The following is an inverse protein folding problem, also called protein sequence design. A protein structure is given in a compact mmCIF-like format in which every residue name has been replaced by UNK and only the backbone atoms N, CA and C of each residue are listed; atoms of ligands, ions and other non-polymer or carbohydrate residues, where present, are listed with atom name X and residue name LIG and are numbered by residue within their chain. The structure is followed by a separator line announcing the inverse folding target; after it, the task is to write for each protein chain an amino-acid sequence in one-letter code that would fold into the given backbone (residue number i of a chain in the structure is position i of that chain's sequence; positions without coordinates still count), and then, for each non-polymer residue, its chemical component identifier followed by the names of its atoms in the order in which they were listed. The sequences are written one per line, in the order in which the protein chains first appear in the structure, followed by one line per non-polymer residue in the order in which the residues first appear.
data_IF_147926434476
#
_entry.id   IF_147926434476
#
_cell.length_a   1.000
_cell.length_b   1.000
_cell.length_c   1.000
_cell.angle_alpha   90.00
_cell.angle_beta   90.00
_cell.angle_gamma   90.00
#
_symmetry.space_group_name_H-M   'P 1'
#
loop_
_entity.id
_entity.type
_entity.pdbx_description
1 polymer ?
#
# COMPACT_ATOMS: atom_id res chain seq x y z
N UNK A 1 0.42 -12.75 -17.18
CA UNK A 1 0.41 -13.04 -15.58
C UNK A 1 1.62 -14.24 -15.37
N UNK A 2 2.53 -13.87 -14.77
CA UNK A 2 3.45 -14.87 -14.89
C UNK A 2 3.72 -14.85 -13.51
N UNK A 3 4.32 -16.17 -12.57
CA UNK A 3 4.19 -16.48 -11.05
C UNK A 3 6.17 -15.76 -11.21
N UNK A 4 6.03 -15.69 -9.99
CA UNK A 4 7.60 -14.97 -9.38
C UNK A 4 8.18 -15.75 -9.59
N UNK A 5 8.24 -16.80 -9.40
CA UNK A 5 9.01 -17.96 -9.04
C UNK A 5 8.15 -19.92 -9.92
N UNK A 6 8.86 -20.18 -10.92
CA UNK A 6 9.35 -21.21 -10.29
C UNK A 6 10.67 -21.40 -8.68
N UNK A 7 9.82 -21.51 -7.68
CA UNK A 7 10.05 -21.41 -6.70
C UNK A 7 11.13 -22.34 -7.37
N UNK A 8 12.22 -23.39 -6.60
CA UNK A 8 12.75 -23.99 -6.36
C UNK A 8 12.76 -24.44 -4.84
N UNK A 9 11.11 -25.22 -4.89
CA UNK A 9 10.59 -25.59 -3.77
C UNK A 9 11.77 -27.23 -3.27
N UNK A 10 12.33 -26.37 -2.30
CA UNK A 10 13.44 -27.39 -1.75
C UNK A 10 14.84 -27.25 -1.38
N UNK A 11 14.90 -25.49 -1.60
CA UNK A 11 16.24 -25.38 -0.69
C UNK A 11 16.13 -25.57 0.83
N UNK A 12 16.76 -25.76 1.53
CA UNK A 12 16.34 -26.88 2.89
C UNK A 12 16.44 -24.95 4.12
N UNK A 13 16.96 -23.65 3.32
CA UNK A 13 17.00 -23.10 3.63
C UNK A 13 15.74 -21.85 3.82
N UNK A 14 15.24 -22.08 2.40
CA UNK A 14 13.72 -21.55 2.67
C UNK A 14 12.56 -22.24 3.15
N UNK A 15 12.35 -23.69 3.42
CA UNK A 15 11.83 -24.31 4.02
C UNK A 15 11.72 -23.80 5.94
N UNK A 16 12.93 -23.67 6.55
CA UNK A 16 13.29 -23.21 7.57
C UNK A 16 12.32 -22.02 7.88
N UNK A 17 12.45 -20.55 6.97
CA UNK A 17 12.32 -19.64 7.27
C UNK A 17 10.97 -19.44 6.83
N UNK A 18 10.40 -20.16 6.52
CA UNK A 18 8.87 -20.30 5.88
C UNK A 18 8.43 -20.93 7.03
N UNK A 19 8.59 -22.03 7.45
CA UNK A 19 8.42 -22.43 8.61
C UNK A 19 8.26 -21.40 10.28
N UNK A 20 9.78 -20.73 10.11
CA UNK A 20 9.81 -19.66 11.26
C UNK A 20 8.91 -18.73 11.12
N UNK A 21 8.68 -18.35 9.81
CA UNK A 21 7.21 -17.34 9.55
C UNK A 21 6.29 -17.25 9.96
N UNK A 22 5.85 -18.86 9.44
CA UNK A 22 4.78 -19.38 9.79
C UNK A 22 4.36 -19.68 11.41
N UNK A 23 5.07 -20.29 12.16
CA UNK A 23 4.90 -20.02 13.68
C UNK A 23 5.16 -18.80 14.00
N UNK A 24 5.80 -18.01 13.59
CA UNK A 24 6.00 -16.37 14.45
C UNK A 24 4.24 -15.77 14.13
N UNK A 25 4.19 -15.63 12.97
CA UNK A 25 2.89 -15.13 12.38
C UNK A 25 1.93 -16.01 13.03
N UNK A 26 1.73 -17.14 13.16
CA UNK A 26 0.39 -17.79 13.91
C UNK A 26 0.24 -17.46 15.56
N UNK A 27 1.38 -16.83 15.97
CA UNK A 27 1.48 -16.54 17.72
C UNK A 27 0.83 -15.06 17.68
N UNK A 28 1.21 -14.21 16.53
CA UNK A 28 1.02 -13.12 16.59
C UNK A 28 -0.50 -12.33 16.34
N UNK A 29 -0.72 -13.56 15.25
CA UNK A 29 -2.47 -13.50 14.69
C UNK A 29 -3.53 -14.43 15.82
N UNK A 30 -2.85 -15.20 16.13
CA UNK A 30 -3.72 -15.83 17.37
C UNK A 30 -4.52 -15.15 18.35
N UNK A 31 -4.83 -14.51 18.25
CA UNK A 31 -6.14 -13.07 19.44
C UNK A 31 -7.05 -13.96 20.10
N UNK A 32 -7.71 -14.84 18.79
CA UNK A 32 -9.11 -15.46 19.31
C UNK A 32 -9.02 -16.77 19.44
N UNK A 33 -7.99 -17.64 19.26
CA UNK A 33 -7.57 -19.05 19.40
C UNK A 33 -7.66 -19.42 17.75
N UNK A 34 -8.56 -18.61 16.82
CA UNK A 34 -8.50 -18.95 15.58
C UNK A 34 -7.89 -18.55 14.47
N UNK A 35 -6.84 -17.62 14.56
CA UNK A 35 -5.85 -16.84 14.18
C UNK A 35 -6.92 -15.97 13.20
N UNK A 36 -7.65 -14.95 13.76
CA UNK A 36 -7.86 -13.55 13.73
C UNK A 36 -9.74 -14.24 12.79
N UNK A 37 -9.74 -15.39 12.72
CA UNK A 37 -11.19 -15.30 11.89
C UNK A 37 -12.68 -14.84 12.40
N UNK A 38 -12.31 -15.25 13.78
CA UNK A 38 -13.71 -14.62 14.85
C UNK A 38 -13.65 -13.47 15.16
N UNK A 39 -12.35 -12.62 14.83
CA UNK A 39 -12.48 -10.95 15.10
C UNK A 39 -12.72 -10.73 13.52
N UNK A 40 -12.11 -10.85 12.48
CA UNK A 40 -12.59 -10.45 11.28
C UNK A 40 -12.94 -11.80 10.55
N UNK A 41 -13.98 -12.13 10.51
CA UNK A 41 -14.66 -13.16 9.81
C UNK A 41 -15.14 -12.95 8.22
N UNK A 42 -15.62 -11.54 7.81
CA UNK A 42 -15.33 -11.02 6.56
C UNK A 42 -14.81 -9.56 6.42
N UNK A 43 -13.46 -10.20 5.12
CA UNK A 43 -12.33 -9.18 5.25
C UNK A 43 -12.99 -7.81 4.63
N UNK A 44 -14.35 -8.10 4.06
CA UNK A 44 -14.91 -6.95 3.11
C UNK A 44 -15.57 -6.37 4.15
N UNK A 45 -16.09 -6.43 5.50
CA UNK A 45 -16.22 -5.65 6.66
C UNK A 45 -15.88 -5.91 7.51
N UNK A 46 -14.44 -5.46 8.11
CA UNK A 46 -13.61 -5.32 9.07
C UNK A 46 -14.38 -5.15 10.56
N UNK A 47 -15.27 -4.52 10.67
CA UNK A 47 -16.09 -4.31 11.52
C UNK A 47 -17.44 -4.91 11.55
N UNK A 48 -17.39 -5.80 10.73
CA UNK A 48 -18.57 -7.01 11.40
C UNK A 48 -18.76 -7.58 12.70
N UNK A 49 -17.93 -7.99 13.39
CA UNK A 49 -17.73 -8.30 14.61
C UNK A 49 -17.50 -6.71 15.22
N UNK A 50 -18.13 -6.81 16.66
CA UNK A 50 -17.69 -5.57 17.55
C UNK A 50 -16.68 -5.55 18.40
N UNK A 51 -15.92 -6.45 18.47
CA UNK A 51 -14.32 -6.99 19.37
C UNK A 51 -13.16 -5.99 18.15
N UNK A 52 -13.54 -6.39 16.97
CA UNK A 52 -12.78 -5.59 16.15
C UNK A 52 -12.35 -4.08 16.47
N UNK A 53 -13.08 -3.41 16.66
CA UNK A 53 -13.08 -1.98 17.16
C UNK A 53 -12.73 -1.52 18.11
N UNK A 54 -12.08 -2.77 19.03
CA UNK A 54 -11.09 -2.35 20.43
C UNK A 54 -9.67 -2.89 20.34
N UNK A 55 -9.51 -3.50 19.23
CA UNK A 55 -8.04 -4.30 18.25
C UNK A 55 -7.60 -2.88 17.52
N UNK A 56 -8.54 -1.23 17.13
CA UNK A 56 -7.92 -0.62 16.24
C UNK A 56 -6.73 0.37 17.47
N UNK A 57 -7.17 0.24 18.29
CA UNK A 57 -6.32 1.18 19.26
C UNK A 57 -4.97 0.40 19.43
N UNK A 58 -4.84 -1.07 19.45
CA UNK A 58 -3.26 -1.55 19.53
C UNK A 58 -2.57 -1.12 18.13
N UNK A 59 -1.35 -1.44 18.61
CA UNK A 59 -0.14 -1.41 17.88
C UNK A 59 0.34 -2.78 17.85
N UNK A 60 1.21 -2.52 16.57
CA UNK A 60 1.90 -3.78 16.03
C UNK A 60 2.83 -4.28 17.51
N UNK A 61 3.25 -2.91 17.71
CA UNK A 61 4.32 -3.11 19.25
C UNK A 61 3.72 -3.89 20.49
N UNK A 62 2.42 -3.24 20.99
CA UNK A 62 1.61 -3.28 21.89
C UNK A 62 1.13 -4.97 21.79
N UNK A 63 0.75 -5.67 20.69
CA UNK A 63 0.79 -7.33 20.40
C UNK A 63 2.10 -7.88 20.77
N UNK A 64 3.31 -7.53 19.65
CA UNK A 64 4.38 -8.24 20.08
C UNK A 64 4.73 -8.33 21.62
N UNK A 65 4.61 -7.29 22.29
CA UNK A 65 5.18 -6.97 23.79
C UNK A 65 4.10 -7.93 24.34
N UNK A 66 2.89 -8.37 24.35
CA UNK A 66 2.18 -9.09 24.43
C UNK A 66 2.10 -10.56 24.65
N UNK A 67 3.06 -10.94 23.44
CA UNK A 67 3.04 -12.37 23.42
C UNK A 67 4.59 -12.65 23.15
N UNK A 68 5.53 -11.32 23.91
CA UNK A 68 7.01 -11.43 23.82
C UNK A 68 7.73 -12.78 24.86
N UNK A 69 6.82 -13.28 25.44
CA UNK A 69 7.04 -14.66 26.67
C UNK A 69 7.11 -15.82 25.50
N UNK A 70 6.61 -15.69 24.39
CA UNK A 70 6.06 -16.99 23.87
C UNK A 70 7.04 -17.30 22.55
N UNK A 71 7.90 -16.10 22.53
CA UNK A 71 8.63 -16.35 21.15
C UNK A 71 10.05 -15.59 21.55
N UNK A 72 10.37 -16.71 20.22
CA UNK A 72 12.32 -16.81 20.58
C UNK A 72 12.68 -15.89 19.94
N UNK A 73 14.06 -15.12 19.97
CA UNK A 73 14.51 -14.05 19.33
C UNK A 73 14.11 -13.62 17.63
N UNK A 74 14.65 -15.04 17.63
CA UNK A 74 14.47 -15.34 16.14
C UNK A 74 13.07 -15.08 15.55
N UNK A 75 11.82 -15.37 16.31
CA UNK A 75 10.52 -15.26 15.78
C UNK A 75 10.50 -14.13 16.02
N UNK A 76 10.59 -13.34 17.08
CA UNK A 76 10.68 -11.63 17.29
C UNK A 76 11.02 -11.22 16.07
N UNK A 77 12.30 -11.56 15.68
CA UNK A 77 12.92 -10.58 14.35
C UNK A 77 12.23 -11.24 13.10
N UNK A 78 12.02 -11.97 13.10
CA UNK A 78 11.12 -12.20 12.06
C UNK A 78 9.49 -11.78 11.62
N UNK A 79 8.65 -11.88 13.04
CA UNK A 79 7.55 -11.11 12.92
C UNK A 79 7.68 -9.56 12.58
N UNK A 80 8.69 -8.79 13.43
CA UNK A 80 8.93 -7.30 13.09
C UNK A 80 9.65 -7.08 11.85
N UNK A 81 10.23 -7.72 11.12
CA UNK A 81 10.54 -7.41 9.81
C UNK A 81 9.60 -7.89 9.02
N UNK A 82 8.90 -8.57 9.22
CA UNK A 82 7.44 -8.91 8.19
C UNK A 82 6.32 -7.86 8.27
N UNK A 83 5.99 -7.49 9.42
CA UNK A 83 4.88 -6.72 9.45
C UNK A 83 5.73 -5.21 9.14
N UNK A 84 7.16 -4.72 9.61
CA UNK A 84 7.99 -3.50 8.98
C UNK A 84 8.16 -3.43 7.38
N UNK A 85 8.23 -4.71 6.96
CA UNK A 85 7.93 -5.14 5.38
C UNK A 85 6.42 -4.29 4.75
N UNK A 86 5.59 -4.84 5.70
CA UNK A 86 3.96 -4.55 5.25
C UNK A 86 3.66 -3.11 5.51
N UNK A 87 4.14 -2.47 6.57
CA UNK A 87 3.28 -1.22 7.03
C UNK A 87 4.32 -0.37 6.46
N UNK A 88 5.45 -0.29 6.24
CA UNK A 88 6.58 0.46 6.14
C UNK A 88 7.05 1.54 7.12
N UNK A 89 6.33 1.59 8.01
CA UNK A 89 6.51 2.11 9.28
C UNK A 89 7.27 2.06 10.63
N UNK A 90 7.09 2.10 12.05
CA UNK A 90 7.80 2.02 13.05
C UNK A 90 6.17 1.02 13.79
N UNK A 91 6.71 0.09 14.55
CA UNK A 91 5.83 -0.94 14.96
C UNK A 91 5.26 -0.21 15.93
N UNK A 92 5.25 0.53 16.65
CA UNK A 92 4.54 1.54 17.37
C UNK A 92 3.53 2.26 16.43
N UNK A 93 3.89 2.90 15.55
CA UNK A 93 2.90 3.84 14.59
C UNK A 93 1.96 2.55 13.67
N UNK A 94 2.11 1.70 13.47
CA UNK A 94 1.51 0.32 12.68
C UNK A 94 0.75 -0.40 13.33
N UNK A 95 -0.62 0.23 12.90
CA UNK A 95 -2.16 -0.65 13.48
C UNK A 95 -1.99 -2.26 13.35
N UNK A 96 -2.48 -2.68 14.10
CA UNK A 96 -2.48 -4.13 14.47
C UNK A 96 -3.93 -4.57 13.71
N UNK A 97 -4.84 -3.81 13.86
CA UNK A 97 -6.17 -4.22 12.80
C UNK A 97 -5.67 -4.41 11.75
N UNK A 98 -5.33 -3.01 10.99
CA UNK A 98 -4.64 -3.03 9.43
C UNK A 98 -4.13 -4.71 9.17
N UNK A 99 -2.95 -4.74 10.09
CA UNK A 99 -2.02 -5.96 9.81
C UNK A 99 -3.02 -7.11 9.88
N UNK A 100 -3.73 -7.29 10.64
CA UNK A 100 -5.04 -8.15 10.45
C UNK A 100 -6.01 -8.57 9.99
N UNK A 101 -6.28 -7.35 9.06
CA UNK A 101 -7.02 -7.19 7.84
C UNK A 101 -6.52 -7.62 6.36
N UNK A 102 -4.91 -6.81 6.67
CA UNK A 102 -4.23 -7.89 5.15
C UNK A 102 -4.22 -9.72 5.47
N UNK A 103 -4.27 -9.70 6.70
CA UNK A 103 -3.81 -11.59 6.58
C UNK A 103 -5.38 -12.31 6.86
N UNK A 104 -6.19 -11.36 7.16
CA UNK A 104 -7.73 -11.77 6.95
C UNK A 104 -7.92 -12.13 5.20
N UNK A 105 -7.53 -11.08 4.08
CA UNK A 105 -7.54 -10.62 2.77
C UNK A 105 -6.86 -12.02 2.23
N UNK A 106 -5.73 -11.97 3.13
CA UNK A 106 -4.78 -13.22 2.35
C UNK A 106 -5.67 -15.13 2.77
N UNK A 107 -6.35 -15.16 3.49
CA UNK A 107 -6.82 -16.40 3.96
C UNK A 107 -6.32 -17.04 5.19
N UNK A 108 -5.83 -15.77 5.99
CA UNK A 108 -5.02 -16.04 7.47
C UNK A 108 -3.89 -17.21 7.79
N UNK A 109 -3.27 -17.13 6.48
CA UNK A 109 -1.97 -17.93 6.51
C UNK A 109 -0.87 -17.58 6.00
N UNK A 110 0.17 -17.41 6.30
CA UNK A 110 1.66 -17.07 5.54
C UNK A 110 1.83 -17.33 3.80
N UNK A 111 1.47 -18.16 3.68
CA UNK A 111 1.23 -19.11 2.31
C UNK A 111 0.26 -18.07 1.56
N UNK A 112 -0.85 -17.93 1.86
CA UNK A 112 -1.71 -17.23 1.55
C UNK A 112 -1.43 -15.65 1.34
N UNK A 113 -0.47 -14.62 2.22
CA UNK A 113 -0.12 -13.74 2.06
C UNK A 113 1.18 -13.61 0.84
N UNK A 114 2.00 -14.46 1.08
CA UNK A 114 2.92 -14.76 -0.20
C UNK A 114 2.91 -15.12 -1.47
N UNK A 115 1.34 -15.89 -1.73
CA UNK A 115 0.60 -16.42 -2.66
C UNK A 115 0.46 -14.86 -3.14
N UNK A 116 -0.78 -14.16 -2.27
CA UNK A 116 -1.44 -12.80 -3.12
C UNK A 116 -0.99 -11.45 -2.65
N UNK A 117 0.26 -11.45 -2.26
CA UNK A 117 1.50 -10.22 -2.25
C UNK A 117 2.34 -10.05 -3.13
N UNK A 118 2.86 -11.37 -3.00
CA UNK A 118 3.60 -11.65 -4.06
C UNK A 118 4.27 -11.84 -5.07
N UNK A 119 3.28 -13.45 -5.87
CA UNK A 119 3.27 -14.48 -6.76
C UNK A 119 3.49 -13.98 -7.89
N UNK A 120 2.08 -12.78 -7.92
CA UNK A 120 1.46 -12.45 -9.17
C UNK A 120 2.39 -11.07 -9.42
N UNK A 121 2.30 -10.32 -11.20
CA UNK A 121 2.83 -9.95 -11.75
C UNK A 121 2.58 -9.51 -13.39
N UNK A 122 2.13 -8.36 -13.19
CA UNK A 122 2.24 -7.77 -15.15
C UNK A 122 3.21 -8.29 -15.49
N UNK A 123 2.99 -8.65 -16.58
CA UNK A 123 4.72 -9.29 -17.88
C UNK A 123 5.02 -7.96 -18.31
N UNK A 124 4.21 -6.72 -18.51
CA UNK A 124 5.40 -5.12 -19.23
C UNK A 124 4.85 -4.26 -17.74
N UNK A 125 4.77 -5.06 -16.48
CA UNK A 125 5.24 -3.91 -14.95
C UNK A 125 4.21 -3.78 -14.72
N UNK A 126 3.97 -2.98 -14.01
CA UNK A 126 2.52 -2.36 -13.38
C UNK A 126 1.82 -1.14 -14.13
N UNK A 127 2.78 -0.62 -14.54
CA UNK A 127 2.43 0.75 -15.35
C UNK A 127 1.69 0.69 -16.49
N UNK A 128 2.13 -0.21 -16.88
CA UNK A 128 1.41 -1.02 -18.48
C UNK A 128 -0.06 -1.27 -18.03
N UNK A 129 -0.47 -1.50 -17.37
CA UNK A 129 -1.98 -1.97 -16.15
C UNK A 129 -2.74 -0.87 -16.56
N UNK A 130 -1.95 0.06 -15.80
CA UNK A 130 -2.62 2.01 -15.68
C UNK A 130 -2.68 2.99 -17.03
N UNK A 131 -2.31 2.17 -17.60
CA UNK A 131 -1.84 2.49 -19.46
C UNK A 131 -2.75 2.21 -20.01
N UNK A 132 -3.13 0.76 -20.03
CA UNK A 132 -4.47 0.50 -20.69
C UNK A 132 -5.57 0.89 -20.30
N UNK A 133 -6.25 0.77 -18.95
CA UNK A 133 -7.40 1.65 -18.60
C UNK A 133 -7.35 3.16 -19.35
N UNK A 134 -6.41 3.61 -19.09
CA UNK A 134 -6.32 5.07 -19.77
C UNK A 134 -6.48 5.01 -21.72
N UNK A 135 -5.68 3.93 -22.06
CA UNK A 135 -5.57 3.56 -23.41
C UNK A 135 -7.33 3.20 -24.09
N UNK A 136 -8.34 2.67 -22.94
CA UNK A 136 -9.45 2.10 -23.01
C UNK A 136 -10.38 3.24 -23.01
N UNK A 137 -10.22 4.27 -22.27
CA UNK A 137 -11.14 5.47 -22.01
C UNK A 137 -10.80 6.60 -23.42
N UNK A 138 -9.56 6.39 -23.85
CA UNK A 138 -9.36 7.39 -24.89
C UNK A 138 -10.06 7.14 -26.29
N UNK A 139 -10.24 5.52 -26.58
CA UNK A 139 -10.91 4.93 -27.78
C UNK A 139 -12.37 5.20 -27.49
N UNK A 140 -12.73 5.82 -26.60
CA UNK A 140 -14.13 5.69 -26.37
C UNK A 140 -14.22 7.26 -26.96
N UNK A 141 -13.55 8.02 -27.30
CA UNK A 141 -13.59 9.54 -27.40
C UNK A 141 -14.32 10.78 -26.80
N UNK A 142 -14.42 10.12 -25.25
CA UNK A 142 -15.71 10.80 -24.34
C UNK A 142 -14.01 11.30 -23.43
N UNK A 143 -13.40 11.02 -23.40
CA UNK A 143 -12.33 11.80 -22.50
C UNK A 143 -11.80 12.45 -23.02
N UNK A 144 -11.69 13.76 -22.22
CA UNK A 144 -10.61 15.01 -22.27
C UNK A 144 -9.72 14.60 -21.11
N UNK A 145 -8.25 15.17 -21.23
CA UNK A 145 -7.45 14.98 -20.15
C UNK A 145 -6.37 16.15 -20.46
N UNK A 146 -5.88 16.75 -19.39
CA UNK A 146 -4.95 17.57 -19.01
C UNK A 146 -3.57 16.69 -17.88
N UNK A 147 -2.61 16.54 -18.75
CA UNK A 147 -1.39 16.54 -17.83
C UNK A 147 -0.32 17.80 -17.10
N UNK A 148 0.29 17.28 -16.14
CA UNK A 148 1.38 18.27 -15.33
C UNK A 148 0.01 19.76 -14.94
N UNK A 149 -1.43 19.27 -14.51
CA UNK A 149 -2.02 20.50 -13.76
C UNK A 149 -2.32 20.28 -12.17
N UNK A 150 -1.21 20.13 -11.46
CA UNK A 150 -1.80 20.13 -9.85
C UNK A 150 -2.79 20.55 -9.63
N UNK A 151 -3.72 19.97 -8.99
CA UNK A 151 -5.23 20.82 -8.72
C UNK A 151 -4.60 21.65 -7.04
N UNK A 152 -4.91 23.02 -7.40
CA UNK A 152 -4.62 23.85 -6.25
C UNK A 152 -6.20 24.07 -5.29
N UNK A 153 -6.85 24.28 -6.00
CA UNK A 153 -8.52 24.48 -5.50
C UNK A 153 -10.29 23.98 -5.64
N UNK A 154 -10.84 22.98 -4.77
CA UNK A 154 -12.00 22.41 -5.69
C UNK A 154 -13.07 23.37 -5.00
N UNK A 155 -14.21 24.16 -5.74
CA UNK A 155 -14.96 24.53 -5.16
C UNK A 155 -16.34 23.71 -5.52
N UNK A 156 -16.84 23.73 -4.60
CA UNK A 156 -18.76 23.34 -5.39
C UNK A 156 -19.72 24.19 -4.60
N UNK A 157 -20.28 24.51 -5.91
CA UNK A 157 -20.93 25.93 -5.74
C UNK A 157 -22.49 25.43 -5.56
N UNK A 158 -22.42 23.92 -5.35
CA UNK A 158 -24.12 23.07 -5.07
C UNK A 158 -24.73 22.82 -6.54
N UNK A 159 -24.38 23.65 -7.89
CA UNK A 159 -24.81 23.37 -8.99
C UNK A 159 -23.88 22.66 -9.73
N UNK A 160 -22.77 23.08 -9.78
CA UNK A 160 -21.44 22.11 -10.34
C UNK A 160 -19.90 22.27 -9.31
N UNK A 161 -18.98 21.91 -9.84
CA UNK A 161 -17.56 21.68 -8.75
C UNK A 161 -16.75 22.70 -10.07
N UNK A 162 -16.28 23.68 -9.12
CA UNK A 162 -14.98 24.64 -9.98
C UNK A 162 -13.83 23.98 -9.10
N UNK A 163 -12.75 23.63 -10.32
CA UNK A 163 -11.47 23.19 -10.34
C UNK A 163 -10.56 24.70 -10.47
N UNK A 164 -9.82 24.70 -10.11
CA UNK A 164 -8.46 25.79 -10.03
C UNK A 164 -7.23 24.89 -10.08
N UNK A 165 -6.50 24.73 -11.25
CA UNK A 165 -4.96 24.12 -10.88
C UNK A 165 -4.31 25.44 -10.53
N UNK A 166 -2.28 24.62 -10.27
CA UNK A 166 -1.73 25.70 -9.46
C UNK A 166 -1.34 26.72 -10.17
N UNK A 167 -1.75 26.31 -11.93
CA UNK A 167 -1.32 27.44 -12.72
C UNK A 167 -2.24 28.38 -13.30
N UNK A 168 -3.24 28.27 -12.49
CA UNK A 168 -4.43 29.11 -12.93
C UNK A 168 -5.67 28.80 -13.77
N UNK A 169 -5.52 27.68 -14.51
CA UNK A 169 -6.83 26.83 -15.13
C UNK A 169 -7.66 26.32 -14.22
N UNK A 170 -8.91 26.44 -15.08
CA UNK A 170 -10.38 26.45 -14.28
C UNK A 170 -11.33 25.23 -15.44
N UNK A 171 -11.39 24.28 -14.46
CA UNK A 171 -12.44 23.65 -14.69
C UNK A 171 -13.97 23.09 -14.50
N UNK A 172 -14.75 22.94 -14.97
CA UNK A 172 -16.08 22.60 -14.65
C UNK A 172 -16.51 21.35 -14.50
N UNK A 173 -17.36 21.17 -13.85
CA UNK A 173 -18.09 19.32 -14.04
C UNK A 173 -18.99 19.31 -12.94
N UNK A 174 -20.08 18.58 -13.03
CA UNK A 174 -21.33 18.63 -12.59
C UNK A 174 -21.08 17.54 -11.06
N UNK A 175 -20.31 16.62 -11.67
CA UNK A 175 -19.41 15.99 -10.67
C UNK A 175 -18.10 15.78 -10.65
N UNK A 176 -17.39 15.79 -9.20
CA UNK A 176 -15.88 15.26 -9.52
C UNK A 176 -15.71 14.01 -8.33
N UNK A 177 -14.78 13.75 -8.98
CA UNK A 177 -13.93 12.20 -8.33
C UNK A 177 -12.89 12.58 -8.35
N UNK A 178 -12.72 12.57 -7.04
CA UNK A 178 -11.15 12.90 -6.36
C UNK A 178 -10.64 11.57 -5.81
N UNK A 179 -9.09 11.29 -7.00
CA UNK A 179 -8.35 10.15 -6.33
C UNK A 179 -7.39 10.45 -6.26
N UNK A 180 -7.19 11.31 -5.00
CA UNK A 180 -6.07 12.25 -4.50
C UNK A 180 -5.47 11.30 -3.25
N UNK A 181 -4.40 11.08 -3.06
CA UNK A 181 -4.18 10.37 -1.77
C UNK A 181 -4.05 10.78 -0.65
N UNK A 182 -3.98 10.02 0.33
CA UNK A 182 -4.82 10.59 1.87
C UNK A 182 -4.05 11.76 1.87
N UNK A 183 -2.40 11.59 1.84
CA UNK A 183 -1.40 12.29 2.72
C UNK A 183 -0.92 13.67 1.78
N UNK A 184 -2.04 13.57 0.37
CA UNK A 184 -1.84 14.97 -0.66
C UNK A 184 -3.14 15.72 -0.28
N UNK A 185 -3.93 14.93 -0.06
CA UNK A 185 -5.12 15.46 0.12
C UNK A 185 -5.03 16.94 0.77
N UNK A 186 -4.52 16.86 1.70
CA UNK A 186 -4.18 18.20 2.27
C UNK A 186 -4.19 19.65 1.84
N UNK A 187 -3.18 19.16 0.46
CA UNK A 187 -2.76 20.45 -0.21
C UNK A 187 -3.33 21.12 -1.26
N UNK A 188 -4.76 20.33 -1.14
CA UNK A 188 -6.28 20.86 -2.06
C UNK A 188 -6.95 21.65 -0.84
N UNK A 189 -7.02 23.21 -1.80
CA UNK A 189 -8.40 23.51 -0.38
C UNK A 189 -9.30 23.52 -1.25
N UNK A 190 -10.35 22.74 -0.64
CA UNK A 190 -12.04 22.65 -0.59
C UNK A 190 -12.84 24.05 -0.15
N UNK A 191 -13.74 24.14 -1.06
CA UNK A 191 -14.78 25.02 -0.67
C UNK A 191 -16.04 24.80 -1.28
N UNK A 192 -17.17 24.44 -0.27
CA UNK A 192 -17.06 24.27 1.49
C UNK A 192 -15.72 23.42 2.01
N UNK A 193 -15.37 24.15 3.35
CA UNK A 193 -14.53 22.60 3.85
C UNK A 193 -14.91 21.96 4.16
N UNK A 194 -14.26 20.49 3.93
CA UNK A 194 -14.17 19.44 3.82
C UNK A 194 -14.56 19.13 5.64
N UNK A 195 -15.44 18.08 5.69
CA UNK A 195 -16.03 17.66 7.20
C UNK A 195 -15.02 17.37 8.38
N UNK A 196 -15.29 17.88 9.51
CA UNK A 196 -14.08 17.92 10.59
C UNK A 196 -13.56 16.28 10.49
N UNK A 197 -14.14 15.13 10.48
CA UNK A 197 -13.75 13.97 10.64
C UNK A 197 -12.88 13.14 9.47
N UNK A 198 -13.23 14.53 7.98
CA UNK A 198 -12.37 13.89 7.19
C UNK A 198 -11.17 14.97 7.22
N UNK A 199 -11.57 15.59 7.55
CA UNK A 199 -10.07 16.86 7.82
C UNK A 199 -9.50 15.98 8.97
N UNK A 200 -9.42 15.50 9.94
CA UNK A 200 -9.18 14.81 10.78
C UNK A 200 -7.98 13.81 10.66
N UNK A 201 -9.06 13.03 9.31
CA UNK A 201 -7.98 11.83 9.03
C UNK A 201 -7.14 12.32 7.97
N UNK A 202 -6.98 13.64 7.43
CA UNK A 202 -6.36 13.75 6.12
C UNK A 202 -4.59 14.41 7.31
N UNK A 203 -4.95 14.90 8.21
CA UNK A 203 -4.01 15.65 9.27
C UNK A 203 -3.24 14.52 9.77
N UNK A 204 -3.94 13.16 10.17
CA UNK A 204 -3.53 12.15 11.05
C UNK A 204 -2.51 11.28 9.71
N UNK A 205 -2.90 11.39 8.68
CA UNK A 205 -2.59 10.55 7.14
C UNK A 205 -2.08 9.21 7.45
N UNK A 206 -1.29 8.23 6.41
CA UNK A 206 -0.41 7.17 6.93
C UNK A 206 0.43 7.17 6.99
N UNK A 207 0.78 5.86 7.70
CA UNK A 207 2.04 6.18 8.47
C UNK A 207 3.36 5.41 7.50
N UNK A 208 2.74 5.11 6.33
CA UNK A 208 4.06 4.37 5.59
C UNK A 208 5.09 5.21 5.07
N UNK A 209 6.27 5.15 4.97
CA UNK A 209 7.59 6.06 5.13
C UNK A 209 8.86 5.10 4.28
N UNK A 210 8.26 3.69 3.95
CA UNK A 210 9.24 2.66 3.26
C UNK A 210 10.32 3.54 2.24
N UNK A 211 10.96 3.00 2.22
CA UNK A 211 12.03 2.94 0.79
C UNK A 211 12.11 1.88 0.16
N UNK A 212 11.98 1.66 -1.33
CA UNK A 212 12.42 0.57 -2.16
C UNK A 212 13.14 0.87 -3.47
N UNK A 213 14.21 0.13 -3.12
CA UNK A 213 15.13 0.07 -3.64
C UNK A 213 15.41 -1.34 -4.90
N UNK A 214 14.89 -0.57 -5.74
CA UNK A 214 15.44 -2.41 -6.83
C UNK A 214 16.68 -1.95 -7.74
N UNK A 215 17.09 -3.55 -7.53
CA UNK A 215 19.05 -3.46 -7.73
C UNK A 215 19.01 -4.70 -9.01
N UNK A 216 19.83 -4.37 -9.37
CA UNK A 216 20.45 -5.32 -10.89
C UNK A 216 21.37 -6.15 -10.45
N UNK A 217 21.42 -7.18 -10.28
CA UNK A 217 23.06 -7.82 -9.85
C UNK A 217 23.23 -9.11 -10.67
N UNK A 218 24.71 -9.50 -10.74
CA UNK A 218 25.29 -10.44 -11.73
C UNK A 218 24.55 -12.10 -11.46
N UNK A 219 24.45 -12.12 -10.20
CA UNK A 219 24.04 -13.47 -9.61
C UNK A 219 22.68 -13.96 -9.92
N UNK A 220 22.64 -15.32 -10.79
CA UNK A 220 21.64 -15.56 -11.41
C UNK A 220 20.97 -16.98 -10.23
N UNK A 221 21.70 -17.09 -8.80
CA UNK A 221 20.93 -18.05 -8.49
C UNK A 221 20.12 -17.19 -7.45
N UNK A 222 20.08 -15.34 -7.51
CA UNK A 222 19.45 -14.98 -6.69
C UNK A 222 17.74 -14.92 -6.85
N UNK A 223 17.73 -15.70 -7.92
CA UNK A 223 15.93 -14.72 -8.71
C UNK A 223 14.78 -15.54 -7.99
N UNK A 224 14.89 -16.63 -7.01
CA UNK A 224 13.89 -16.95 -6.02
C UNK A 224 14.89 -16.59 -4.37
N UNK A 225 16.07 -15.51 -4.37
CA UNK A 225 16.42 -15.46 -2.85
C UNK A 225 15.37 -14.63 -2.14
N UNK A 226 15.33 -15.03 -1.28
CA UNK A 226 14.91 -13.82 -0.25
C UNK A 226 16.00 -13.59 1.26
N UNK A 227 16.51 -12.88 1.46
CA UNK A 227 17.17 -11.64 2.82
C UNK A 227 16.22 -11.33 3.51
N UNK A 228 16.89 -11.08 4.74
CA UNK A 228 16.49 -10.43 5.88
C UNK A 228 17.54 -10.07 6.38
N UNK A 229 17.89 -8.79 6.92
CA UNK A 229 19.13 -8.51 7.89
C UNK A 229 17.96 -7.47 8.60
N UNK A 230 17.03 -7.13 8.80
CA UNK A 230 16.69 -6.57 10.62
C UNK A 230 17.09 -7.50 11.32
N UNK A 231 17.62 -6.68 12.55
CA UNK A 231 17.08 -5.09 12.85
C UNK A 231 18.99 -4.57 12.25
N UNK A 232 20.06 -5.15 11.22
CA UNK A 232 21.14 -4.64 11.27
C UNK A 232 21.56 -3.92 10.38
N UNK A 233 20.53 -3.82 9.27
CA UNK A 233 20.77 -3.02 8.09
C UNK A 233 19.45 -1.87 8.26
N UNK A 234 19.73 -0.98 6.65
CA UNK A 234 19.23 0.12 6.96
C UNK A 234 18.03 -0.64 5.61
N UNK A 235 18.25 -1.07 4.61
CA UNK A 235 17.04 -2.08 3.57
C UNK A 235 17.49 -3.35 4.84
N UNK A 236 16.30 -3.96 5.42
CA UNK A 236 15.53 -5.05 6.04
C UNK A 236 15.28 -6.26 5.68
N UNK A 237 14.56 -6.23 4.20
CA UNK A 237 14.08 -7.12 3.54
C UNK A 237 14.47 -7.25 1.94
N UNK A 238 14.73 -8.09 1.64
CA UNK A 238 14.58 -8.30 0.13
C UNK A 238 14.57 -9.49 -0.50
N UNK A 239 13.72 -8.98 -1.71
CA UNK A 239 13.10 -10.51 -2.68
C UNK A 239 14.03 -10.53 -4.26
N UNK A 240 14.49 -11.79 -4.45
CA UNK A 240 14.85 -12.00 -6.08
C UNK A 240 13.37 -11.79 -6.85
N UNK A 241 13.79 -11.25 -7.74
CA UNK A 241 12.00 -10.99 -8.58
C UNK A 241 12.42 -11.23 -9.91
N UNK A 242 12.84 -12.46 -10.20
CA UNK A 242 13.25 -12.72 -11.66
C UNK A 242 14.57 -12.11 -12.55
N UNK A 243 14.59 -12.12 -13.70
CA UNK A 243 15.40 -11.92 -14.79
C UNK A 243 15.23 -10.58 -15.72
N UNK A 244 16.54 -9.67 -15.34
CA UNK A 244 16.89 -8.07 -15.98
C UNK A 244 16.40 -8.56 -18.03
N UNK A 245 16.15 -7.60 -18.34
CA UNK A 245 16.09 -7.72 -19.96
C UNK A 245 18.00 -8.47 -19.96
N UNK A 246 18.73 -7.26 -19.37
CA UNK A 246 20.09 -7.70 -19.70
C UNK A 246 20.63 -9.05 -19.46
N UNK A 247 19.75 -10.07 -18.37
CA UNK A 247 19.70 -11.37 -18.57
C UNK A 247 20.42 -11.44 -16.82
N UNK A 248 20.56 -10.43 -16.15
CA UNK A 248 21.07 -10.45 -14.80
C UNK A 248 19.65 -11.16 -13.65
N UNK A 249 19.98 -10.97 -12.75
CA UNK A 249 18.58 -11.25 -11.36
C UNK A 249 18.23 -9.23 -10.79
N UNK A 250 16.85 -9.52 -10.83
CA UNK A 250 16.22 -8.33 -10.19
C UNK A 250 16.16 -8.65 -8.74
N UNK A 251 16.33 -7.64 -8.03
CA UNK A 251 16.05 -7.58 -6.77
C UNK A 251 15.66 -6.67 -6.41
N UNK A 252 14.19 -6.84 -5.16
CA UNK A 252 13.84 -5.51 -4.77
C UNK A 252 14.60 -5.24 -3.05
N UNK A 253 14.46 -4.37 -2.33
CA UNK A 253 14.99 -4.31 -1.20
C UNK A 253 13.90 -3.40 -0.63
N UNK A 254 13.74 -3.84 0.23
CA UNK A 254 12.81 -2.64 1.36
C UNK A 254 13.23 -2.25 2.42
N UNK A 255 13.51 -0.78 3.18
CA UNK A 255 13.90 -0.30 4.16
C UNK A 255 12.92 0.29 5.15
N UNK A 256 12.99 0.07 6.15
CA UNK A 256 11.88 1.07 7.20
C UNK A 256 12.33 2.15 7.36
N UNK A 257 11.26 3.10 8.28
CA UNK A 257 11.44 3.92 8.48
C UNK A 257 12.01 4.48 9.65
N UNK A 258 12.80 3.55 10.36
CA UNK A 258 13.23 3.17 11.73
C UNK A 258 14.79 3.96 11.56
N UNK A 259 15.29 3.08 10.17
CA UNK A 259 16.70 3.61 9.86
C UNK A 259 16.74 3.88 8.42
N UNK A 260 16.56 5.10 8.11
CA UNK A 260 15.92 5.85 7.31
C UNK A 260 17.31 5.73 6.31
N UNK A 261 16.94 5.24 4.83
CA UNK A 261 18.09 5.49 3.89
C UNK A 261 17.55 6.39 2.65
N UNK A 262 17.74 7.28 2.23
CA UNK A 262 17.55 8.27 0.72
C UNK A 262 18.65 8.04 -0.49
N UNK A 263 18.22 7.14 -0.82
CA UNK A 263 18.96 6.88 -2.33
C UNK A 263 19.29 8.29 -2.98
N UNK A 264 18.32 8.93 -2.87
CA UNK A 264 18.41 10.35 -3.41
C UNK A 264 19.63 11.29 -3.32
N UNK A 265 19.86 11.09 -1.93
CA UNK A 265 20.97 11.77 -1.54
C UNK A 265 22.30 11.16 -1.30
N UNK A 266 22.22 9.72 -1.03
CA UNK A 266 23.32 9.05 -0.68
C UNK A 266 23.62 7.72 -1.54
N UNK A 267 24.17 7.67 -2.88
CA UNK A 267 24.00 6.41 -3.52
C UNK A 267 25.18 5.43 -3.01
N UNK A 268 26.30 5.74 -2.33
CA UNK A 268 26.97 4.81 -1.81
C UNK A 268 26.56 4.23 -0.81
N UNK A 269 26.03 4.88 0.66
CA UNK A 269 25.39 4.33 1.73
C UNK A 269 23.95 3.53 0.99
N UNK A 270 23.48 3.62 -0.27
CA UNK A 270 21.81 2.77 -0.52
C UNK A 270 23.08 1.68 -1.12
N UNK A 271 24.03 1.49 -1.74
CA UNK A 271 24.69 0.23 -2.63
C UNK A 271 25.31 -0.77 -1.20
N UNK A 272 26.31 0.13 0.00
CA UNK A 272 26.47 -0.37 1.11
C UNK A 272 25.27 -1.29 1.54
N UNK A 273 24.47 -0.51 2.22
CA UNK A 273 22.74 -1.64 2.38
C UNK A 273 22.31 -2.54 1.35
N UNK A 274 22.22 -2.45 0.28
CA UNK A 274 22.39 -3.66 -0.59
C UNK A 274 23.06 -4.31 -1.04
N UNK A 275 24.59 -4.31 -0.59
CA UNK A 275 25.80 -5.64 -0.62
C UNK A 275 25.40 -6.10 0.92
N UNK A 276 25.37 -5.46 2.03
CA UNK A 276 24.88 -6.12 3.39
C UNK A 276 23.50 -7.26 3.19
N UNK A 277 22.83 -7.18 2.33
CA UNK A 277 21.80 -8.07 2.30
C UNK A 277 21.96 -9.41 2.11
N UNK A 278 23.60 -9.36 1.09
CA UNK A 278 23.72 -10.81 0.62
C UNK A 278 25.53 -11.35 1.15
N UNK A 279 25.23 -11.05 2.80
CA UNK A 279 26.32 -11.18 3.81
C UNK A 279 26.45 -12.68 3.94
N UNK A 280 25.42 -13.26 3.57
CA UNK A 280 25.55 -14.88 3.83
C UNK A 280 25.45 -15.49 2.40
N UNK A 281 25.76 -15.04 1.27
CA UNK A 281 26.35 -15.18 0.02
C UNK A 281 27.86 -15.78 0.06
N UNK A 282 28.08 -16.68 -0.57
CA UNK A 282 29.36 -17.34 -0.84
C UNK A 282 30.04 -16.02 -1.59
N UNK A 283 29.80 -15.67 -2.50
CA UNK A 283 30.41 -14.66 -3.41
C UNK A 283 29.49 -13.12 -3.72
N UNK A 284 30.20 -12.34 -3.06
CA UNK A 284 29.18 -10.99 -3.42
C UNK A 284 28.84 -10.55 -4.57
N UNK A 285 27.62 -10.29 -4.95
CA UNK A 285 27.13 -10.30 -6.59
C UNK A 285 27.17 -9.01 -6.61
N UNK A 286 27.73 -8.72 -7.74
CA UNK A 286 27.94 -7.28 -8.20
C UNK A 286 26.68 -6.02 -8.61
N UNK A 287 26.64 -5.36 -7.79
CA UNK A 287 25.50 -4.74 -8.41
C UNK A 287 25.95 -3.46 -9.67
N UNK A 288 24.80 -4.24 -10.78
CA UNK A 288 25.52 -3.62 -12.33
C UNK A 288 24.25 -1.83 -12.02
N UNK A 289 23.01 -1.88 -11.61
CA UNK A 289 22.09 -1.05 -11.57
C UNK A 289 21.53 -1.11 -10.20
N UNK A 290 20.91 0.47 -9.58
CA UNK A 290 19.91 0.66 -9.10
C UNK A 290 19.22 1.05 -10.16
N UNK A 291 17.70 1.20 -9.12
CA UNK A 291 16.45 2.01 -9.30
C UNK A 291 15.68 2.04 -8.40
N UNK A 292 15.56 3.86 -8.21
CA UNK A 292 14.78 3.72 -6.48
C UNK A 292 13.99 5.59 -7.24
N UNK A 293 13.18 5.41 -5.77
CA UNK A 293 12.26 6.94 -6.30
C UNK A 293 12.05 7.19 -4.70
N UNK A 294 12.04 8.54 -4.23
CA UNK A 294 11.64 8.75 -3.05
C UNK A 294 10.11 9.15 -2.66
N UNK A 295 9.12 8.45 -2.67
CA UNK A 295 7.76 8.71 -2.82
C UNK A 295 7.62 8.78 -1.31
N UNK A 296 8.49 9.33 -0.07
CA UNK A 296 7.86 9.97 1.02
C UNK A 296 8.03 11.66 0.45
N UNK A 297 9.32 12.27 -0.12
CA UNK A 297 9.48 13.08 -0.51
C UNK A 297 8.96 13.58 -1.60
N UNK A 298 8.17 12.80 -2.44
CA UNK A 298 7.46 12.89 -3.89
C UNK A 298 6.41 14.07 -3.17
N UNK A 299 6.17 15.28 -3.80
CA UNK A 299 4.91 16.43 -3.63
C UNK A 299 3.59 15.62 -4.10
N UNK A 300 3.20 14.25 -5.12
CA UNK A 300 1.99 14.20 -4.97
C UNK A 300 1.74 12.70 -4.41
N UNK A 301 3.15 12.21 -3.65
CA UNK A 301 2.19 10.80 -3.04
C UNK A 301 3.09 10.72 -1.39
N UNK A 302 3.81 11.82 -0.85
CA UNK A 302 4.03 11.77 0.42
C UNK A 302 4.27 10.44 1.49
N UNK A 303 4.32 9.55 0.38
CA UNK A 303 4.39 8.39 1.76
C UNK A 303 4.47 6.91 0.14
N UNK A 304 4.10 5.75 0.70
CA UNK A 304 4.46 4.64 -0.11
C UNK A 304 2.64 4.21 0.07
N UNK A 305 2.76 2.99 -0.13
CA UNK A 305 1.07 2.34 0.47
C UNK A 305 0.44 3.11 1.52
N UNK A 306 -1.00 2.99 1.48
CA UNK A 306 -1.47 3.47 2.64
C UNK A 306 -1.28 2.20 4.24
N UNK A 307 -1.05 2.25 4.83
CA UNK A 307 -1.04 1.76 6.24
C UNK A 307 -1.88 2.51 7.57
N UNK A 308 -2.40 2.19 7.90
CA UNK A 308 -3.02 3.17 9.59
C UNK A 308 -2.32 3.08 10.44
N UNK A 309 -2.47 3.96 11.31
CA UNK A 309 -1.80 3.92 12.46
C UNK A 309 -3.01 3.79 13.77
N UNK A 310 -2.49 3.12 14.90
CA UNK A 310 -3.82 2.80 15.80
C UNK A 310 -5.01 3.79 15.75
N UNK A 311 -6.33 2.82 15.80
CA UNK A 311 -6.94 4.24 16.41
C UNK A 311 -7.52 4.65 15.13
N UNK A 312 -7.30 4.50 14.00
CA UNK A 312 -7.26 5.44 12.83
C UNK A 312 -8.58 4.89 12.26
N UNK A 313 -9.04 3.29 11.98
CA UNK A 313 -9.61 2.81 10.97
C UNK A 313 -11.18 2.75 11.36
N UNK A 314 -11.82 2.60 12.75
CA UNK A 314 -12.51 2.86 12.95
C UNK A 314 -13.29 4.27 13.46
N UNK A 315 -12.45 5.40 13.32
CA UNK A 315 -12.90 6.63 13.80
C UNK A 315 -13.20 7.11 12.03
N UNK A 316 -12.65 7.01 11.11
CA UNK A 316 -11.80 7.89 9.82
C UNK A 316 -12.59 7.11 8.38
N UNK A 317 -12.14 6.07 8.75
CA UNK A 317 -12.46 4.76 7.11
C UNK A 317 -13.61 5.59 6.46
N UNK A 318 -14.74 5.72 7.48
CA UNK A 318 -16.33 5.70 7.06
C UNK A 318 -16.47 7.30 6.22
N UNK A 319 -15.52 8.38 7.40
CA UNK A 319 -15.75 9.83 6.84
C UNK A 319 -14.59 10.08 5.24
N UNK A 320 -13.51 8.92 5.53
CA UNK A 320 -12.91 9.30 3.99
C UNK A 320 -13.77 8.75 3.03
N UNK A 321 -14.61 7.58 2.95
CA UNK A 321 -15.70 7.21 2.15
C UNK A 321 -16.79 8.47 1.63
N UNK A 322 -17.16 8.99 2.81
CA UNK A 322 -18.48 10.32 2.80
C UNK A 322 -17.43 10.85 1.22
N UNK A 323 -18.67 10.94 0.45
CA UNK A 323 -19.25 12.27 -0.43
C UNK A 323 -19.05 13.75 0.06
N UNK A 324 -18.39 14.66 -0.48
CA UNK A 324 -18.68 16.09 -0.25
C UNK A 324 -19.61 16.72 -0.84
N UNK A 325 -20.83 17.28 -0.97
CA UNK A 325 -21.73 17.78 -1.78
C UNK A 325 -21.35 17.10 -3.43
N UNK A 326 -20.86 17.54 -4.18
CA UNK A 326 -21.05 17.02 -5.26
C UNK A 326 -19.55 16.11 -5.94
N UNK A 327 -18.79 16.43 -5.31
CA UNK A 327 -17.32 15.50 -4.81
C UNK A 327 -17.27 14.46 -4.24
N UNK A 328 -16.76 13.44 -4.78
CA UNK A 328 -17.05 12.15 -4.37
C UNK A 328 -15.58 11.35 -4.32
N UNK A 329 -15.12 10.54 -3.52
CA UNK A 329 -13.73 9.99 -3.00
C UNK A 329 -13.32 8.71 -3.63
N UNK A 330 -12.36 8.27 -4.25
CA UNK A 330 -12.13 7.05 -4.93
C UNK A 330 -11.20 6.51 -4.59
N UNK A 331 -9.95 6.51 -3.60
CA UNK A 331 -9.07 5.53 -3.31
C UNK A 331 -8.53 4.82 -2.94
N UNK A 332 -7.54 3.77 -3.16
CA UNK A 332 -7.36 2.63 -2.36
C UNK A 332 -7.22 2.82 -0.83
N UNK A 333 -7.16 4.01 -0.47
CA UNK A 333 -6.40 4.25 0.45
C UNK A 333 -7.25 4.30 1.70
N UNK A 334 -8.87 3.92 1.25
CA UNK A 334 -9.88 3.45 1.53
C UNK A 334 -11.08 2.03 1.38
N UNK A 335 -10.43 1.80 0.39
CA UNK A 335 -10.97 0.25 0.25
C UNK A 335 -11.26 -0.64 1.32
N UNK A 336 -12.67 -0.66 1.17
CA UNK A 336 -12.97 -1.74 2.21
C UNK A 336 -12.61 -3.17 2.34
N UNK A 337 -11.98 -3.77 0.84
CA UNK A 337 -11.10 -4.90 0.55
C UNK A 337 -9.72 -5.19 0.68
N UNK A 338 -9.00 -4.95 -0.67
CA UNK A 338 -8.00 -4.79 -0.81
C UNK A 338 -7.32 -3.37 -0.63
N UNK A 339 -7.23 -2.77 0.25
CA UNK A 339 -7.01 -1.22 1.21
C UNK A 339 -5.36 -1.26 0.56
N UNK A 340 -4.98 -0.50 0.02
CA UNK A 340 -3.90 0.00 -0.50
C UNK A 340 -3.08 -0.59 -1.83
N UNK A 341 -4.01 -1.48 -2.48
CA UNK A 341 -3.70 -2.64 -3.65
C UNK A 341 -4.24 -1.98 -4.79
N UNK A 342 -4.16 -2.16 -6.17
CA UNK A 342 -4.79 -1.99 -7.22
C UNK A 342 -6.20 -1.91 -7.11
N UNK A 343 -6.50 -3.38 -6.35
CA UNK A 343 -7.98 -4.17 -6.56
C UNK A 343 -8.80 -3.00 -5.40
N UNK A 344 -8.03 -2.53 -4.34
CA UNK A 344 -9.05 -1.73 -4.02
C UNK A 344 -9.45 -0.16 -4.49
N UNK A 345 -8.16 0.61 -5.41
CA UNK A 345 -8.08 1.68 -6.27
C UNK A 345 -9.69 0.99 -7.47
N UNK A 346 -9.89 -0.39 -7.51
CA UNK A 346 -10.57 -0.52 -8.83
C UNK A 346 -12.31 -0.70 -7.67
N UNK A 347 -12.10 -1.09 -6.88
CA UNK A 347 -13.38 -1.45 -6.04
C UNK A 347 -14.03 0.26 -5.60
N UNK A 348 -13.14 0.98 -4.90
CA UNK A 348 -13.20 2.31 -4.72
C UNK A 348 -13.53 3.43 -6.10
N UNK A 349 -13.04 3.43 -7.30
CA UNK A 349 -13.40 4.03 -8.95
C UNK A 349 -14.71 3.18 -9.79
N UNK A 350 -14.90 1.98 -8.85
CA UNK A 350 -16.41 1.38 -9.35
C UNK A 350 -17.35 2.01 -8.52
N UNK A 351 -17.44 1.90 -7.42
CA UNK A 351 -17.75 2.11 -6.38
C UNK A 351 -18.60 3.97 -7.01
N UNK A 352 -17.92 4.70 -6.47
CA UNK A 352 -18.19 6.22 -7.20
C UNK A 352 -18.18 6.63 -8.63
N UNK A 353 -18.12 5.42 -9.67
CA UNK A 353 -18.28 5.44 -10.86
C UNK A 353 -19.76 5.18 -11.48
N UNK A 354 -20.31 4.23 -10.78
CA UNK A 354 -21.57 4.17 -10.61
C UNK A 354 -22.43 5.17 -10.16
N UNK A 355 -22.22 5.93 -8.78
CA UNK A 355 -22.98 6.58 -8.20
C UNK A 355 -22.98 7.66 -9.19
N UNK A 356 -22.10 7.90 -9.35
CA UNK A 356 -22.14 9.31 -10.45
C UNK A 356 -22.75 9.32 -11.97
N UNK A 357 -22.55 7.82 -12.42
CA UNK A 357 -23.57 7.52 -13.62
C UNK A 357 -24.93 7.61 -13.40
N UNK A 358 -25.75 7.00 -12.10
CA UNK A 358 -26.88 7.03 -11.57
C UNK A 358 -27.30 8.24 -11.88
N UNK A 359 -26.33 9.26 -10.21
CA UNK A 359 -27.31 10.88 -10.60
C UNK A 359 -27.17 11.63 -11.82
N UNK A 360 -25.87 11.46 -12.71
CA UNK A 360 -26.10 12.00 -14.13
C UNK A 360 -27.02 11.32 -15.13
N UNK A 361 -27.51 10.09 -14.95
CA UNK A 361 -29.37 9.70 -15.51
C UNK A 361 -30.09 10.56 -15.12
N UNK A 362 -30.54 10.56 -13.69
CA UNK A 362 -31.63 11.62 -12.91
C UNK A 362 -31.55 13.19 -13.55
N UNK A 363 -30.56 13.46 -13.90
CA UNK A 363 -30.26 14.93 -13.88
C UNK A 363 -30.51 15.11 -15.70
N UNK A 364 -29.87 14.35 -16.14
CA UNK A 364 -30.94 14.26 -17.72
C UNK A 364 -32.05 14.26 -17.90
N UNK A 365 -32.93 13.02 -17.20
CA UNK A 365 -34.37 12.81 -17.13
C UNK A 365 -34.80 14.10 -17.03
N UNK A 366 -34.38 14.24 -15.51
CA UNK A 366 -35.57 15.68 -15.27
C UNK A 366 -35.21 17.35 -15.98
N UNK A 367 -34.04 17.00 -16.65
CA UNK A 367 -34.36 18.26 -17.49
C UNK A 367 -34.93 17.88 -18.87
N UNK A 368 -35.10 16.78 -19.46
CA UNK A 368 -35.98 16.38 -20.43
C UNK A 368 -37.55 16.74 -20.15
N UNK A 369 -38.01 16.79 -19.14
CA UNK A 369 -39.48 16.60 -18.67
C UNK A 369 -39.83 18.01 -18.32
N UNK A 370 -39.08 18.80 -18.38
CA UNK A 370 -39.19 20.66 -18.03
C UNK A 370 -38.82 21.04 -19.78
#
# INVERSE_FOLDING_TARGET
MFPIAEIQSGSPTNLAKDELLTSALNKFTNIDGAYGRNVIPLPYDTFHVPTATQLDDLSAQDRIDEIAPSLSPHERAAIESFILLCSGATLATTSFLEFMHWWAICGYTYAGCMDMLITWKFKGGQSSFAIKFFEEALVTKRLAYAFRSPVKHIKDTGRRVEVTTRDGRQYHAARLISAIPLNVLGDVTFDPALSTGKREAIAIGHVNQTVKVHAEVSNKDLRSWTGVTYPHNELMYAIGDGTTPAGNTHIVCFGGSNKHINPEDDIDATKRAVTNMFVQQKDEPKIERLVFHNWSKDEFAKGAWFFSSPGFLAKHLDHMRQRHGNVLFANSDWALGWRSFIDGAIEEGTRVAFEVRRELTELRKAKTSL
#
